data_IF_633825785168
#
_entry.id   IF_633825785168
#
_cell.length_a   1.000
_cell.length_b   1.000
_cell.length_c   1.000
_cell.angle_alpha   90.00
_cell.angle_beta   90.00
_cell.angle_gamma   90.00
#
_symmetry.space_group_name_H-M   'P 1'
#
loop_
_entity.id
_entity.type
_entity.pdbx_description
1 polymer ?
#
# COMPACT_ATOMS: atom_id res chain seq x y z
N UNK A 1 41.09 10.80 -35.04
CA UNK A 1 40.21 10.15 -34.12
C UNK A 1 39.25 10.52 -34.18
N UNK A 2 37.94 9.17 -33.84
CA UNK A 2 36.96 9.58 -33.76
C UNK A 2 36.51 9.98 -32.28
N UNK A 3 35.38 10.46 -31.63
CA UNK A 3 35.09 10.50 -30.47
C UNK A 3 33.17 10.37 -30.92
N UNK A 4 33.38 9.17 -29.98
CA UNK A 4 31.51 8.78 -29.91
C UNK A 4 31.43 9.48 -28.47
N UNK A 5 30.09 10.61 -29.05
CA UNK A 5 29.44 11.07 -28.16
C UNK A 5 28.52 10.12 -26.99
N UNK A 6 28.40 9.44 -26.58
CA UNK A 6 27.60 9.35 -25.27
C UNK A 6 26.39 10.37 -24.70
N UNK A 7 25.31 10.51 -25.58
CA UNK A 7 24.04 11.04 -25.09
C UNK A 7 23.74 10.10 -23.56
N UNK A 8 24.14 10.79 -22.40
CA UNK A 8 23.59 10.53 -20.78
C UNK A 8 22.03 10.60 -21.61
N UNK A 9 21.18 10.16 -21.12
CA UNK A 9 19.52 10.26 -20.92
C UNK A 9 19.46 10.60 -19.70
N UNK A 10 18.81 11.51 -19.11
CA UNK A 10 18.80 11.23 -17.48
C UNK A 10 17.49 10.62 -17.64
N UNK A 11 18.20 9.64 -16.58
CA UNK A 11 16.84 8.89 -15.92
C UNK A 11 16.41 9.46 -14.72
N UNK A 12 14.87 10.10 -15.16
CA UNK A 12 14.28 10.72 -14.22
C UNK A 12 13.46 10.10 -13.03
N UNK A 13 14.25 9.53 -12.17
CA UNK A 13 13.33 8.93 -10.89
C UNK A 13 12.73 9.54 -10.40
N UNK A 14 11.31 9.25 -10.76
CA UNK A 14 9.88 9.77 -10.17
C UNK A 14 9.86 9.70 -8.78
N UNK A 15 9.89 10.51 -7.65
CA UNK A 15 10.23 9.97 -6.58
C UNK A 15 9.29 9.86 -5.64
N UNK A 16 7.52 9.82 -6.26
CA UNK A 16 6.48 9.15 -5.12
C UNK A 16 5.84 7.68 -6.02
N UNK A 17 6.98 6.60 -5.58
CA UNK A 17 6.53 5.63 -5.94
C UNK A 17 5.91 4.79 -3.70
N UNK A 18 5.06 5.35 -3.75
CA UNK A 18 4.34 4.56 -2.75
C UNK A 18 4.63 3.20 -2.31
N UNK A 19 5.65 2.69 -1.65
CA UNK A 19 6.54 1.22 -1.57
C UNK A 19 5.36 0.77 -0.65
N UNK A 20 4.23 -0.23 -1.12
CA UNK A 20 3.72 -1.18 -0.28
C UNK A 20 4.68 -2.10 0.08
N UNK A 21 4.40 -2.88 1.73
CA UNK A 21 4.79 -3.61 2.22
C UNK A 21 4.20 -5.16 1.68
N UNK A 22 5.53 -5.82 0.78
CA UNK A 22 4.69 -7.27 0.44
C UNK A 22 4.99 -8.37 1.80
N UNK A 23 3.55 -8.39 1.82
CA UNK A 23 3.51 -9.50 3.17
C UNK A 23 3.53 -10.60 2.99
N UNK A 24 3.90 -11.77 3.66
CA UNK A 24 4.14 -13.01 3.52
C UNK A 24 2.88 -13.72 3.44
N UNK A 25 3.03 -14.61 2.17
CA UNK A 25 1.33 -15.33 1.58
C UNK A 25 1.41 -16.02 3.00
N UNK A 26 2.47 -16.93 3.22
CA UNK A 26 1.54 -18.14 4.56
C UNK A 26 2.39 -17.47 5.73
N UNK A 27 2.08 -17.50 6.96
CA UNK A 27 2.80 -17.57 8.00
C UNK A 27 2.08 -18.79 9.21
N UNK A 28 2.88 -19.82 9.27
CA UNK A 28 2.48 -20.94 10.35
C UNK A 28 0.99 -21.49 9.47
N UNK A 29 0.25 -21.37 9.96
CA UNK A 29 -1.38 -21.69 9.69
C UNK A 29 -2.29 -21.05 9.16
N UNK A 30 -1.80 -19.19 8.86
CA UNK A 30 -2.13 -18.46 8.07
C UNK A 30 -1.97 -18.18 6.81
N UNK A 31 -2.73 -17.65 5.98
CA UNK A 31 -2.89 -17.81 4.73
C UNK A 31 -3.57 -16.75 4.48
N UNK A 32 -3.61 -15.26 3.55
CA UNK A 32 -3.53 -14.40 2.76
C UNK A 32 -4.14 -14.71 0.90
N UNK A 33 -5.20 -13.88 0.52
CA UNK A 33 -5.24 -14.07 -0.66
C UNK A 33 -3.93 -13.29 -1.73
N UNK A 34 -3.67 -13.94 -2.84
CA UNK A 34 -2.33 -13.50 -4.19
C UNK A 34 -3.07 -11.63 -4.22
N UNK A 35 -4.55 -11.57 -4.06
CA UNK A 35 -4.57 -10.10 -3.89
C UNK A 35 -4.86 -9.25 -3.04
N UNK A 36 -4.50 -8.24 -2.50
CA UNK A 36 -4.25 -7.00 -1.67
C UNK A 36 -5.55 -5.87 -1.74
N UNK A 37 -5.88 -5.74 -1.08
CA UNK A 37 -7.08 -4.34 -1.01
C UNK A 37 -6.68 -3.07 -0.91
N UNK A 38 -6.51 -2.32 -1.55
CA UNK A 38 -6.00 -1.19 -1.37
C UNK A 38 -7.14 -0.07 -1.45
N UNK A 39 -7.26 0.30 -0.31
CA UNK A 39 -7.90 1.72 -0.01
C UNK A 39 -7.32 3.23 0.00
N UNK A 40 -8.08 4.26 -0.40
CA UNK A 40 -7.59 5.54 -0.63
C UNK A 40 -8.52 6.01 0.00
N UNK A 41 -8.43 7.79 -0.15
CA UNK A 41 -9.76 8.89 0.39
C UNK A 41 -10.91 8.76 -0.80
N UNK A 42 -10.79 7.96 -1.69
CA UNK A 42 -11.76 8.08 -2.73
C UNK A 42 -12.70 6.52 -2.34
N UNK A 43 -11.87 5.88 -2.32
CA UNK A 43 -12.95 4.29 -1.95
C UNK A 43 -13.00 3.64 -0.46
N UNK A 44 -13.00 4.78 0.30
CA UNK A 44 -12.87 4.75 2.01
C UNK A 44 -14.09 4.36 2.81
N UNK A 45 -15.27 5.12 1.84
CA UNK A 45 -16.53 5.13 2.11
C UNK A 45 -16.93 3.73 1.94
N UNK A 46 -16.10 2.96 0.83
CA UNK A 46 -17.09 2.05 0.29
C UNK A 46 -16.50 0.57 1.41
N UNK A 47 -15.35 0.87 1.70
CA UNK A 47 -14.50 0.16 3.20
C UNK A 47 -14.98 0.51 4.35
N UNK A 48 -15.08 1.61 4.86
CA UNK A 48 -15.90 1.65 6.23
C UNK A 48 -17.07 3.07 6.22
N UNK A 49 -18.25 2.59 6.36
CA UNK A 49 -19.21 3.44 7.19
C UNK A 49 -19.49 3.65 8.45
N UNK A 50 -19.22 5.19 8.14
CA UNK A 50 -19.24 6.10 9.13
C UNK A 50 -17.85 6.23 10.16
N UNK A 51 -17.02 5.91 9.95
CA UNK A 51 -15.47 6.20 10.23
C UNK A 51 -14.79 6.92 9.17
N UNK A 52 -14.99 6.31 8.33
CA UNK A 52 -14.20 7.30 6.96
C UNK A 52 -13.67 8.64 7.39
N UNK A 53 -14.38 9.51 7.78
CA UNK A 53 -14.07 10.64 8.08
C UNK A 53 -12.84 10.94 9.03
N UNK A 54 -12.76 9.98 9.84
CA UNK A 54 -11.76 10.20 11.18
C UNK A 54 -10.52 9.83 10.33
N UNK A 55 -10.13 8.77 9.19
CA UNK A 55 -9.15 8.62 8.40
C UNK A 55 -8.51 9.82 7.65
N UNK A 56 -9.51 10.48 7.08
CA UNK A 56 -9.35 11.88 6.09
C UNK A 56 -8.46 12.38 6.76
N UNK A 57 -9.12 12.58 8.22
CA UNK A 57 -8.31 13.93 9.01
C UNK A 57 -7.11 13.11 9.26
N UNK A 58 -6.83 12.20 9.62
CA UNK A 58 -5.26 11.99 9.78
C UNK A 58 -4.34 11.50 8.26
N UNK A 59 -4.71 12.20 7.48
CA UNK A 59 -4.00 12.23 6.37
C UNK A 59 -3.68 11.61 5.52
N UNK A 60 -3.53 10.01 5.50
CA UNK A 60 -3.24 8.76 5.06
C UNK A 60 -3.65 8.92 3.67
N UNK A 61 -2.30 8.17 2.79
CA UNK A 61 -2.50 8.54 1.50
C UNK A 61 -3.38 7.36 0.88
N UNK A 62 -2.75 6.17 1.20
CA UNK A 62 -3.73 4.31 1.08
C UNK A 62 -3.51 3.84 2.52
N UNK A 63 -4.56 2.64 2.46
CA UNK A 63 -4.29 1.59 3.35
C UNK A 63 -4.54 0.51 3.19
N UNK A 64 -3.79 -0.37 2.72
CA UNK A 64 -3.40 -1.54 2.47
C UNK A 64 -4.59 -2.73 3.89
N UNK A 65 -5.34 -3.60 3.07
CA UNK A 65 -6.12 -4.43 3.58
C UNK A 65 -5.98 -5.54 3.54
N UNK A 66 -5.52 -6.42 3.91
CA UNK A 66 -5.59 -8.40 3.92
C UNK A 66 -5.79 -8.68 4.86
N UNK A 67 -6.64 -9.84 4.45
CA UNK A 67 -6.94 -10.93 5.46
C UNK A 67 -6.68 -12.03 5.72
N UNK A 68 -6.29 -12.72 6.98
CA UNK A 68 -5.31 -13.71 6.85
C UNK A 68 -6.47 -14.63 7.04
N UNK A 69 -6.51 -15.99 6.86
CA UNK A 69 -7.35 -17.07 7.30
C UNK A 69 -6.65 -18.08 7.92
N UNK A 70 -6.98 -18.95 8.72
CA UNK A 70 -6.76 -20.22 9.24
C UNK A 70 -7.79 -21.01 9.67
N UNK A 71 -7.64 -22.59 9.40
CA UNK A 71 -8.34 -23.73 9.48
C UNK A 71 -10.08 -22.92 9.27
N UNK A 72 -10.42 -22.30 8.05
CA UNK A 72 -11.62 -22.05 7.84
C UNK A 72 -12.56 -21.50 8.23
N UNK A 73 -12.18 -21.18 10.05
CA UNK A 73 -13.24 -20.25 10.90
C UNK A 73 -12.36 -19.53 11.34
N UNK A 74 -11.01 -18.62 11.17
CA UNK A 74 -10.29 -17.82 12.56
C UNK A 74 -9.78 -17.17 10.78
N UNK A 75 -10.19 -15.29 11.74
CA UNK A 75 -9.49 -14.77 10.67
C UNK A 75 -8.84 -13.49 11.35
N UNK A 76 -7.61 -13.10 10.80
CA UNK A 76 -6.51 -12.11 11.26
C UNK A 76 -6.91 -10.73 10.33
N UNK A 77 -7.59 -10.05 10.62
CA UNK A 77 -7.24 -8.35 9.67
C UNK A 77 -6.16 -7.74 9.86
N UNK A 78 -5.07 -7.16 8.94
CA UNK A 78 -4.16 -6.36 8.84
C UNK A 78 -4.01 -5.32 8.27
N UNK A 79 -4.48 -4.12 8.70
CA UNK A 79 -4.06 -2.76 8.41
C UNK A 79 -3.04 -2.47 8.36
N UNK A 80 -2.41 -1.50 7.30
CA UNK A 80 -1.19 -0.92 7.07
C UNK A 80 -1.61 0.35 6.53
N UNK A 81 -1.45 1.45 7.70
CA UNK A 81 -1.58 3.08 7.02
C UNK A 81 -0.46 3.06 6.65
N UNK A 82 -0.20 3.95 5.14
CA UNK A 82 0.66 4.59 4.66
C UNK A 82 0.49 6.00 4.63
N UNK A 83 1.15 6.83 5.61
CA UNK A 83 0.74 8.49 5.80
C UNK A 83 1.33 8.99 4.78
N UNK A 84 0.61 10.00 4.68
CA UNK A 84 1.59 11.50 3.51
C UNK A 84 2.34 11.71 4.59
N UNK A 85 3.86 12.34 3.53
CA UNK A 85 5.10 12.91 4.69
C UNK A 85 4.11 14.10 5.26
N UNK A 86 5.26 14.38 6.21
CA UNK A 86 4.91 15.99 6.62
C UNK A 86 5.08 16.79 5.84
N UNK A 87 4.49 17.78 6.09
CA UNK A 87 4.37 19.70 5.33
C UNK A 87 5.76 20.33 5.52
N UNK A 88 6.79 19.60 6.60
CA UNK A 88 8.26 20.41 6.95
C UNK A 88 9.35 20.02 6.13
#
# INVERSE_FOLDING_TARGET
MSFLFLATLPMTINTNVVSFIELPHQVEQWTRPDSVQTVTAQTIFDYMDGAGELYLGFRFDSLQVVEYTAADTYSLLVEIYYMQESDD
#
